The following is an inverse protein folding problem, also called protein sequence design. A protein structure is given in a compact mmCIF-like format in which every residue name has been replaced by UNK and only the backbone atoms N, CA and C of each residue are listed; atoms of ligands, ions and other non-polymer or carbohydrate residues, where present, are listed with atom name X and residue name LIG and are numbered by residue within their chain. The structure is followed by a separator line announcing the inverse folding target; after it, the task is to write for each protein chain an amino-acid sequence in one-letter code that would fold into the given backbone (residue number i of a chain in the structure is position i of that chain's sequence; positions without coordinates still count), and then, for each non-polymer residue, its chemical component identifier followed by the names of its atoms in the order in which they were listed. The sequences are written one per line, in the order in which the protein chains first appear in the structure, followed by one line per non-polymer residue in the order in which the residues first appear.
data_IF_894346376383
#
_entry.id   IF_894346376383
#
_cell.length_a   1.000
_cell.length_b   1.000
_cell.length_c   1.000
_cell.angle_alpha   90.00
_cell.angle_beta   90.00
_cell.angle_gamma   90.00
#
_symmetry.space_group_name_H-M   'P 1'
#
loop_
_entity.id
_entity.type
_entity.pdbx_description
1 polymer ?
#
# COMPACT_ATOMS: atom_id res chain seq x y z
N UNK A 1 -23.17 -0.09 108.03
CA UNK A 1 -21.56 -0.05 107.91
C UNK A 1 -21.19 0.22 106.67
N UNK A 2 -20.54 1.20 105.37
CA UNK A 2 -19.90 2.68 106.64
C UNK A 2 -19.73 2.95 105.36
N UNK A 3 -19.69 4.28 105.32
CA UNK A 3 -19.23 5.64 105.13
C UNK A 3 -18.53 5.80 103.03
N UNK A 4 -19.17 6.20 102.60
CA UNK A 4 -19.16 8.31 102.26
C UNK A 4 -17.43 8.01 102.39
N UNK A 5 -16.72 8.41 101.36
CA UNK A 5 -15.24 9.64 101.41
C UNK A 5 -14.63 9.53 99.79
N UNK A 6 -15.08 11.50 99.95
CA UNK A 6 -15.11 11.98 98.81
C UNK A 6 -13.08 11.70 98.55
N UNK A 7 -13.00 11.53 97.14
CA UNK A 7 -11.47 11.90 96.53
C UNK A 7 -11.79 12.26 95.36
N UNK A 8 -12.08 13.40 94.72
CA UNK A 8 -11.96 13.52 93.33
C UNK A 8 -11.20 14.67 93.08
N UNK A 9 -9.96 14.52 91.98
CA UNK A 9 -8.49 14.85 91.97
C UNK A 9 -8.99 16.01 90.92
N UNK A 10 -8.29 17.33 91.59
CA UNK A 10 -8.26 18.07 90.68
C UNK A 10 -7.15 18.24 89.61
N UNK A 11 -7.30 18.13 88.58
CA UNK A 11 -6.37 18.37 87.51
C UNK A 11 -6.12 19.38 86.54
N UNK A 12 -5.06 20.24 86.70
CA UNK A 12 -5.52 21.12 86.09
C UNK A 12 -4.56 21.15 84.60
N UNK A 13 -5.72 21.42 83.28
CA UNK A 13 -4.41 21.30 82.01
C UNK A 13 -5.13 23.11 81.75
N UNK A 14 -3.81 23.68 81.98
CA UNK A 14 -4.04 24.90 81.44
C UNK A 14 -3.97 24.68 79.72
N UNK A 15 -4.97 25.46 79.37
CA UNK A 15 -5.36 25.74 78.01
C UNK A 15 -4.49 27.22 77.95
N UNK A 16 -3.60 27.07 76.96
CA UNK A 16 -3.27 28.15 76.76
C UNK A 16 -3.49 28.93 75.94
N UNK A 17 -3.68 30.26 76.80
CA UNK A 17 -5.07 31.53 75.77
C UNK A 17 -3.88 31.93 74.93
N UNK A 18 -4.55 31.27 73.56
CA UNK A 18 -3.94 31.92 72.54
C UNK A 18 -4.05 33.48 72.74
N UNK A 19 -3.05 34.35 72.29
CA UNK A 19 -3.57 35.64 72.42
C UNK A 19 -4.57 36.58 71.77
N UNK A 20 -5.55 36.69 72.01
CA UNK A 20 -6.88 37.24 70.93
C UNK A 20 -5.78 38.35 70.35
N UNK A 21 -5.67 38.27 69.01
CA UNK A 21 -5.45 39.17 67.99
C UNK A 21 -5.72 40.98 68.72
N UNK A 22 -5.03 41.49 69.35
CA UNK A 22 -5.00 43.09 69.81
C UNK A 22 -6.25 43.54 68.87
N UNK A 23 -6.89 43.94 69.74
CA UNK A 23 -8.31 44.86 68.60
C UNK A 23 -7.91 45.98 68.17
N UNK A 24 -7.53 45.48 67.04
CA UNK A 24 -7.15 46.87 66.17
C UNK A 24 -8.64 47.89 65.83
N UNK A 25 -8.20 48.84 66.14
CA UNK A 25 -9.22 49.62 66.04
C UNK A 25 -9.75 49.56 64.77
N UNK A 26 -11.00 48.74 65.00
CA UNK A 26 -12.01 49.37 63.34
C UNK A 26 -11.69 50.64 62.77
N UNK A 27 -10.79 50.52 61.94
CA UNK A 27 -10.91 52.28 60.91
C UNK A 27 -11.66 51.72 60.36
N UNK A 28 -13.09 52.82 60.50
CA UNK A 28 -14.51 52.85 60.06
C UNK A 28 -13.83 52.16 58.12
N UNK A 29 -14.65 51.31 57.90
CA UNK A 29 -14.92 50.68 56.44
C UNK A 29 -15.44 52.00 55.91
N UNK A 30 -14.19 52.43 54.67
CA UNK A 30 -14.47 54.08 54.55
C UNK A 30 -15.87 54.10 53.07
N UNK A 31 -17.10 54.17 53.86
CA UNK A 31 -17.90 54.96 52.90
C UNK A 31 -17.02 56.10 52.17
N UNK A 32 -17.07 56.35 50.78
CA UNK A 32 -15.96 57.15 50.36
C UNK A 32 -17.45 58.43 50.77
N UNK A 33 -16.91 59.61 51.92
CA UNK A 33 -17.31 60.55 52.21
C UNK A 33 -18.03 61.59 51.22
N UNK A 34 -19.08 62.03 51.11
CA UNK A 34 -19.72 62.72 50.52
C UNK A 34 -19.49 63.87 49.55
N UNK A 35 -18.03 65.01 50.77
CA UNK A 35 -17.13 65.86 49.97
C UNK A 35 -16.04 65.05 48.93
N UNK A 36 -15.67 63.68 49.43
CA UNK A 36 -14.62 63.33 47.95
C UNK A 36 -15.64 62.67 46.71
N UNK A 37 -16.90 62.46 46.86
CA UNK A 37 -17.77 62.32 46.05
C UNK A 37 -18.00 63.83 45.33
N UNK A 38 -18.29 64.89 46.40
CA UNK A 38 -18.59 66.51 45.84
C UNK A 38 -17.38 66.50 45.14
N UNK A 39 -15.97 66.49 45.44
CA UNK A 39 -14.40 66.79 44.56
C UNK A 39 -14.35 66.34 43.41
N UNK A 40 -14.70 65.21 43.40
CA UNK A 40 -14.84 63.97 42.25
C UNK A 40 -15.68 64.86 41.50
N UNK A 41 -16.38 65.01 41.60
CA UNK A 41 -17.85 65.76 40.11
C UNK A 41 -17.29 67.15 40.03
N UNK A 42 -16.44 67.78 41.05
CA UNK A 42 -16.23 69.11 40.38
C UNK A 42 -14.51 69.38 39.40
N UNK A 43 -14.00 67.78 39.76
CA UNK A 43 -12.59 67.78 39.19
C UNK A 43 -12.86 67.18 38.24
N UNK A 44 -13.97 66.24 38.15
CA UNK A 44 -14.41 65.55 36.22
C UNK A 44 -15.37 67.00 35.43
N UNK A 45 -15.95 67.31 36.04
CA UNK A 45 -16.05 68.74 35.48
C UNK A 45 -15.20 69.79 35.00
N UNK A 46 -14.10 69.87 35.56
CA UNK A 46 -13.18 70.56 35.31
C UNK A 46 -12.16 69.69 34.25
N UNK A 47 -12.11 68.28 34.00
CA UNK A 47 -11.43 67.46 33.13
C UNK A 47 -12.36 67.74 31.88
N UNK A 48 -13.74 67.60 31.39
CA UNK A 48 -14.20 67.90 30.71
C UNK A 48 -14.71 69.31 29.79
N UNK A 49 -14.11 70.21 30.75
CA UNK A 49 -14.20 71.52 30.06
C UNK A 49 -12.47 71.65 29.11
N UNK A 50 -11.72 70.99 30.24
CA UNK A 50 -10.32 71.02 29.25
C UNK A 50 -10.11 70.09 28.08
N UNK A 51 -11.26 69.11 28.10
CA UNK A 51 -11.38 68.19 26.66
C UNK A 51 -12.03 69.17 25.68
N UNK A 52 -13.12 70.28 26.40
CA UNK A 52 -13.56 71.08 24.96
C UNK A 52 -12.78 72.20 24.48
N UNK A 53 -12.12 72.36 25.38
CA UNK A 53 -10.63 73.59 24.79
C UNK A 53 -9.15 72.29 24.32
N UNK A 54 -9.77 71.62 23.91
CA UNK A 54 -9.07 70.30 23.01
C UNK A 54 -7.09 70.13 23.94
N UNK A 55 -7.44 70.27 25.31
CA UNK A 55 -6.15 70.47 26.39
C UNK A 55 -6.65 68.80 26.83
N UNK A 56 -5.83 67.57 26.14
CA UNK A 56 -6.33 66.33 26.86
C UNK A 56 -5.67 65.95 27.73
N UNK A 57 -3.86 66.47 27.69
CA UNK A 57 -2.78 66.30 28.78
C UNK A 57 -3.47 66.62 30.31
N UNK A 58 -3.78 68.27 30.50
CA UNK A 58 -4.19 68.55 31.34
C UNK A 58 -5.85 68.35 32.04
N UNK A 59 -6.68 67.93 31.12
CA UNK A 59 -7.65 66.84 31.26
C UNK A 59 -7.36 65.51 32.38
N UNK A 60 -5.97 64.68 31.74
CA UNK A 60 -6.06 63.39 32.45
C UNK A 60 -5.64 63.22 33.66
N UNK A 61 -4.81 64.91 34.15
CA UNK A 61 -4.79 64.60 35.52
C UNK A 61 -5.58 64.82 35.75
N UNK A 62 -6.65 66.20 36.05
CA UNK A 62 -8.09 66.55 36.76
C UNK A 62 -8.89 65.00 36.72
N UNK A 63 -9.02 64.28 35.53
CA UNK A 63 -9.43 62.98 35.49
C UNK A 63 -9.09 62.27 36.74
N UNK A 64 -7.54 61.72 36.30
CA UNK A 64 -6.85 60.99 37.24
C UNK A 64 -7.24 61.39 38.84
N UNK A 65 -7.11 62.65 38.98
CA UNK A 65 -7.58 62.85 40.74
C UNK A 65 -8.83 62.77 40.78
N UNK A 66 -9.88 62.66 40.13
CA UNK A 66 -11.34 62.95 40.52
C UNK A 66 -11.28 61.03 40.33
N UNK A 67 -10.51 60.17 39.62
CA UNK A 67 -11.11 58.33 39.93
C UNK A 67 -10.22 57.90 40.90
N UNK A 68 -9.14 58.74 41.38
CA UNK A 68 -8.19 58.11 42.64
C UNK A 68 -9.22 59.25 43.89
N UNK A 69 -9.92 60.15 44.07
CA UNK A 69 -11.08 60.14 45.03
C UNK A 69 -12.40 59.25 44.92
N UNK A 70 -13.18 58.96 43.26
CA UNK A 70 -13.99 58.03 43.73
C UNK A 70 -13.63 57.47 42.21
N UNK A 71 -13.18 55.73 42.33
CA UNK A 71 -13.60 55.03 41.24
C UNK A 71 -14.92 55.33 40.44
N UNK A 72 -14.72 55.45 39.20
CA UNK A 72 -16.20 55.29 38.17
C UNK A 72 -15.77 54.81 36.86
N UNK A 73 -16.94 54.36 36.06
CA UNK A 73 -16.70 53.87 34.77
C UNK A 73 -16.63 55.16 33.43
N UNK A 74 -17.04 55.82 34.15
CA UNK A 74 -17.76 57.34 33.30
C UNK A 74 -16.37 58.68 33.72
N UNK A 75 -15.67 58.56 34.44
CA UNK A 75 -13.65 58.33 34.57
C UNK A 75 -12.66 57.79 33.80
N UNK A 76 -12.92 56.69 34.03
CA UNK A 76 -12.22 55.59 33.46
C UNK A 76 -12.69 55.87 31.42
N UNK A 77 -13.97 56.12 31.12
CA UNK A 77 -13.40 56.22 29.61
C UNK A 77 -13.28 57.52 29.20
N UNK A 78 -13.35 58.82 30.39
CA UNK A 78 -12.94 59.82 29.99
C UNK A 78 -11.06 60.30 30.06
N UNK A 79 -10.56 59.37 30.74
CA UNK A 79 -9.39 58.88 30.79
C UNK A 79 -9.12 58.42 29.57
N UNK A 80 -9.82 57.54 29.04
CA UNK A 80 -9.40 56.66 27.99
C UNK A 80 -9.56 57.88 26.50
N UNK A 81 -10.23 58.40 26.47
CA UNK A 81 -10.91 59.59 25.73
C UNK A 81 -9.32 60.55 25.95
N UNK A 82 -8.96 60.93 26.50
CA UNK A 82 -7.95 61.74 26.80
C UNK A 82 -6.62 61.03 26.29
N UNK A 83 -6.42 60.01 26.32
CA UNK A 83 -4.99 58.97 25.67
C UNK A 83 -5.32 58.78 24.53
N UNK A 84 -6.49 58.57 23.80
CA UNK A 84 -7.06 58.46 22.60
C UNK A 84 -6.51 59.89 21.62
N UNK A 85 -6.62 60.49 22.68
CA UNK A 85 -6.31 62.13 21.11
C UNK A 85 -4.81 62.32 21.54
N UNK A 86 -3.98 61.30 22.78
CA UNK A 86 -2.72 61.89 22.92
C UNK A 86 -2.23 60.82 22.19
N UNK A 87 -2.55 60.18 21.20
CA UNK A 87 -1.99 59.03 20.24
C UNK A 87 -1.31 57.80 20.95
N UNK A 88 -2.15 57.51 22.75
CA UNK A 88 -1.81 56.13 23.36
C UNK A 88 -2.62 55.64 23.52
N UNK A 89 -2.60 54.98 22.20
CA UNK A 89 -3.82 53.68 21.71
C UNK A 89 -4.02 52.12 22.95
N UNK A 90 -2.75 51.75 23.50
CA UNK A 90 -2.38 50.51 24.48
C UNK A 90 -3.02 51.36 25.58
N UNK A 91 -2.92 52.20 26.08
CA UNK A 91 -3.45 53.12 27.39
C UNK A 91 -4.79 53.12 27.02
N UNK A 92 -5.20 53.58 26.16
CA UNK A 92 -6.94 53.60 25.98
C UNK A 92 -7.63 52.63 25.82
N UNK A 93 -7.33 51.64 25.45
CA UNK A 93 -7.82 50.33 25.21
C UNK A 93 -7.80 50.23 26.46
N UNK A 94 -7.16 50.24 27.12
CA UNK A 94 -6.86 49.33 28.76
C UNK A 94 -8.12 50.43 29.85
N UNK A 95 -7.99 51.55 29.45
CA UNK A 95 -8.84 52.58 29.97
C UNK A 95 -10.58 52.37 29.48
N UNK A 96 -10.78 52.16 28.41
CA UNK A 96 -12.19 51.54 27.81
C UNK A 96 -12.56 49.99 28.25
N UNK A 97 -11.27 49.21 28.63
CA UNK A 97 -11.99 47.84 28.67
C UNK A 97 -12.54 47.96 29.98
N UNK A 98 -11.48 48.61 31.33
CA UNK A 98 -11.29 49.14 32.69
C UNK A 98 -12.96 49.76 32.65
N UNK A 99 -13.58 50.55 31.55
CA UNK A 99 -14.56 51.24 32.34
C UNK A 99 -16.07 50.60 31.42
N UNK A 100 -15.82 49.35 30.70
CA UNK A 100 -17.14 48.68 30.56
C UNK A 100 -17.42 47.20 31.59
N UNK A 101 -16.01 46.97 32.17
CA UNK A 101 -15.97 46.15 33.75
C UNK A 101 -16.39 46.92 34.47
N UNK A 102 -15.94 47.89 34.63
CA UNK A 102 -16.40 48.86 36.18
C UNK A 102 -17.67 49.42 36.25
N UNK A 103 -18.07 49.38 35.09
CA UNK A 103 -19.66 49.70 34.77
C UNK A 103 -20.68 49.17 34.32
N UNK A 104 -20.35 47.69 34.66
CA UNK A 104 -21.29 46.36 34.54
C UNK A 104 -22.63 46.82 33.54
N UNK A 105 -23.67 46.51 34.09
CA UNK A 105 -25.01 47.19 33.84
C UNK A 105 -25.62 48.64 33.77
N UNK A 106 -24.88 49.61 34.97
CA UNK A 106 -24.91 51.04 34.80
C UNK A 106 -24.92 51.65 33.88
N UNK A 107 -23.95 51.36 32.62
CA UNK A 107 -23.65 52.11 31.72
C UNK A 107 -24.74 52.02 30.70
N UNK A 108 -25.53 52.71 30.33
CA UNK A 108 -26.98 53.10 29.34
C UNK A 108 -26.27 52.71 28.05
N UNK A 109 -27.09 51.80 27.24
CA UNK A 109 -26.76 50.92 26.07
C UNK A 109 -25.81 51.84 24.86
N UNK A 110 -26.33 53.11 25.01
CA UNK A 110 -26.17 53.57 23.82
C UNK A 110 -24.20 54.20 24.48
N UNK A 111 -23.81 54.52 25.33
CA UNK A 111 -22.29 54.46 26.10
C UNK A 111 -21.27 53.33 25.72
N UNK A 112 -22.21 52.60 26.00
CA UNK A 112 -21.61 51.33 25.99
C UNK A 112 -21.45 50.39 25.15
N UNK A 113 -22.49 50.62 23.84
CA UNK A 113 -21.56 51.00 22.08
C UNK A 113 -21.10 51.86 21.69
N UNK A 114 -20.76 52.63 21.93
CA UNK A 114 -19.60 53.87 21.91
C UNK A 114 -18.20 53.56 22.19
N UNK A 115 -18.12 52.83 23.44
CA UNK A 115 -17.15 52.49 23.99
C UNK A 115 -16.77 51.41 23.02
N UNK A 116 -17.82 49.97 22.92
CA UNK A 116 -17.41 48.87 22.81
C UNK A 116 -16.79 48.89 21.35
N UNK A 117 -17.16 50.35 20.80
CA UNK A 117 -17.21 50.57 19.19
C UNK A 117 -14.98 51.25 18.88
N UNK A 118 -14.82 51.83 20.01
CA UNK A 118 -13.52 52.52 20.44
C UNK A 118 -12.46 51.32 20.53
N UNK A 119 -12.89 50.38 21.49
CA UNK A 119 -12.47 48.90 21.91
C UNK A 119 -12.12 48.41 20.82
N UNK A 120 -12.97 48.05 19.40
CA UNK A 120 -12.48 47.41 18.80
C UNK A 120 -11.97 48.05 17.65
N UNK A 121 -12.33 49.46 17.31
CA UNK A 121 -11.33 50.05 16.33
C UNK A 121 -9.60 50.24 17.03
N UNK A 122 -9.26 50.09 18.29
CA UNK A 122 -8.50 49.90 18.83
C UNK A 122 -7.45 49.03 19.02
N UNK A 123 -8.32 47.67 19.08
CA UNK A 123 -7.53 46.69 18.90
C UNK A 123 -7.42 46.38 17.70
N UNK A 124 -8.02 47.21 16.41
CA UNK A 124 -7.93 46.35 15.39
C UNK A 124 -6.10 47.30 14.94
N UNK A 125 -6.23 48.42 15.52
CA UNK A 125 -5.31 49.42 15.45
C UNK A 125 -4.18 48.72 16.07
N UNK A 126 -4.01 48.41 16.82
CA UNK A 126 -3.12 47.39 17.47
C UNK A 126 -2.73 46.00 17.28
N UNK A 127 -3.38 45.40 16.44
CA UNK A 127 -3.12 44.44 16.05
C UNK A 127 -3.01 43.12 16.75
N UNK A 128 -4.75 43.34 17.54
CA UNK A 128 -5.08 42.87 18.66
C UNK A 128 -6.19 41.94 18.38
N UNK A 129 -6.37 40.82 17.78
CA UNK A 129 -7.00 39.92 16.69
C UNK A 129 -7.82 38.90 18.11
N UNK A 130 -9.83 39.37 18.48
CA UNK A 130 -10.15 39.30 19.08
C UNK A 130 -11.22 38.46 18.22
N UNK A 131 -11.52 38.70 16.74
CA UNK A 131 -12.39 37.74 16.12
C UNK A 131 -12.27 36.29 16.43
N UNK A 132 -13.38 35.77 17.27
CA UNK A 132 -13.91 34.62 17.49
C UNK A 132 -13.41 33.51 16.32
N UNK A 133 -12.53 32.67 16.34
CA UNK A 133 -12.31 31.51 15.07
C UNK A 133 -13.13 30.35 15.27
N UNK A 134 -12.85 29.72 14.32
CA UNK A 134 -13.81 28.58 14.39
C UNK A 134 -12.66 27.41 14.58
N UNK A 135 -13.51 26.22 15.13
CA UNK A 135 -12.44 25.44 15.25
C UNK A 135 -12.61 23.99 14.21
N UNK A 136 -11.59 23.42 13.40
CA UNK A 136 -11.25 22.15 12.89
C UNK A 136 -10.58 21.08 13.29
N UNK A 137 -11.41 20.15 13.34
CA UNK A 137 -11.59 18.93 14.26
C UNK A 137 -10.74 18.07 12.44
N UNK A 138 -9.06 17.91 12.56
CA UNK A 138 -8.91 17.23 11.38
C UNK A 138 -8.47 15.67 11.97
N UNK A 139 -8.58 14.67 11.33
CA UNK A 139 -8.71 13.56 11.41
C UNK A 139 -8.63 12.89 10.27
N UNK A 140 -7.58 11.68 10.17
CA UNK A 140 -6.88 11.27 8.90
C UNK A 140 -6.68 9.37 9.25
N UNK A 141 -7.09 8.84 8.02
CA UNK A 141 -6.78 7.10 8.40
C UNK A 141 -6.01 7.30 7.00
N UNK A 142 -4.88 6.39 7.55
CA UNK A 142 -4.61 5.90 8.90
C UNK A 142 -4.20 7.59 9.85
N UNK A 143 -4.01 7.36 11.00
CA UNK A 143 -4.09 8.43 11.95
C UNK A 143 -2.41 8.74 11.74
N UNK A 144 -2.05 10.00 12.55
CA UNK A 144 -0.43 10.65 12.43
C UNK A 144 -0.09 11.36 11.17
N UNK A 145 -1.30 11.61 10.66
CA UNK A 145 -0.99 12.50 9.01
C UNK A 145 -0.25 13.77 9.88
N UNK A 146 0.85 14.32 9.64
CA UNK A 146 1.45 15.81 9.99
C UNK A 146 0.38 16.72 8.52
N UNK A 147 -0.66 17.67 9.53
CA UNK A 147 -1.49 18.59 8.90
C UNK A 147 -0.61 19.85 8.80
N UNK A 148 -0.95 20.37 7.68
CA UNK A 148 -1.30 21.84 7.32
C UNK A 148 -2.15 22.78 7.30
N UNK A 149 -2.52 23.95 7.53
CA UNK A 149 -3.21 24.63 7.22
C UNK A 149 -2.79 25.82 6.84
N UNK A 150 -2.76 26.22 5.64
CA UNK A 150 -3.31 27.68 4.95
C UNK A 150 -1.49 27.46 4.34
N UNK A 151 -0.77 25.94 4.51
CA UNK A 151 1.10 25.79 4.19
C UNK A 151 1.76 26.41 5.38
N UNK A 152 0.87 26.53 6.54
CA UNK A 152 1.61 26.75 7.88
C UNK A 152 1.48 25.40 8.80
N UNK A 153 2.59 24.33 9.35
CA UNK A 153 2.04 23.31 9.60
C UNK A 153 1.77 23.53 11.14
N UNK A 154 0.69 22.54 11.82
CA UNK A 154 0.27 22.38 13.28
C UNK A 154 0.22 21.41 13.73
N UNK A 155 0.73 20.47 13.58
CA UNK A 155 1.24 19.11 14.00
C UNK A 155 0.42 18.00 13.46
N UNK A 156 0.64 17.38 14.25
CA UNK A 156 -0.55 15.45 13.70
C UNK A 156 -1.83 15.47 14.02
N UNK A 157 -2.26 14.59 13.14
CA UNK A 157 -3.75 13.87 13.20
C UNK A 157 -3.85 13.00 14.33
N UNK A 158 -4.67 13.15 15.00
CA UNK A 158 -6.18 13.77 14.97
C UNK A 158 -5.54 15.22 16.07
N UNK A 159 -6.35 16.29 15.33
CA UNK A 159 -6.20 17.43 15.80
C UNK A 159 -7.02 18.35 15.85
N UNK A 160 -8.00 19.11 17.12
CA UNK A 160 -8.24 20.85 16.65
C UNK A 160 -7.69 21.80 16.77
N UNK A 161 -8.23 22.51 15.50
CA UNK A 161 -7.22 23.84 14.94
C UNK A 161 -7.98 24.84 15.11
N UNK A 162 -7.40 25.95 15.67
CA UNK A 162 -8.37 27.24 15.49
C UNK A 162 -7.72 28.38 14.40
N UNK A 163 -8.71 28.49 13.88
CA UNK A 163 -8.70 29.53 12.45
C UNK A 163 -9.97 30.27 12.27
N UNK A 164 -9.41 31.09 11.38
CA UNK A 164 -10.44 32.54 11.21
C UNK A 164 -11.66 32.00 10.28
N UNK A 165 -12.68 32.64 10.70
CA UNK A 165 -13.75 32.02 9.94
C UNK A 165 -13.44 32.82 7.82
N UNK A 166 -13.90 31.67 7.31
CA UNK A 166 -13.47 31.59 5.71
C UNK A 166 -13.02 30.26 5.69
N UNK A 167 -12.78 30.41 4.14
CA UNK A 167 -11.89 29.18 3.47
C UNK A 167 -11.11 28.53 3.67
N UNK A 168 -10.60 27.54 3.97
CA UNK A 168 -8.98 26.95 4.63
C UNK A 168 -8.70 25.99 3.90
N UNK A 169 -7.44 26.02 3.47
CA UNK A 169 -6.92 24.21 2.77
C UNK A 169 -6.16 23.81 3.63
N UNK A 170 -6.52 22.70 3.96
CA UNK A 170 -6.30 21.87 5.05
C UNK A 170 -5.42 20.76 3.74
N UNK A 171 -3.96 20.56 4.48
CA UNK A 171 -3.05 19.32 3.36
C UNK A 171 -2.67 18.86 4.43
N UNK A 172 -2.65 17.43 4.45
CA UNK A 172 -2.15 15.92 5.40
C UNK A 172 -1.03 15.06 4.68
N UNK A 173 -0.02 14.59 5.25
CA UNK A 173 0.74 13.94 4.88
C UNK A 173 1.60 12.83 5.26
N UNK A 174 2.04 11.81 5.32
CA UNK A 174 2.22 10.52 6.44
C UNK A 174 3.20 10.01 5.02
N UNK A 175 4.52 9.31 6.06
CA UNK A 175 5.31 8.61 5.07
C UNK A 175 4.91 6.76 4.64
N UNK A 176 5.17 6.50 3.11
CA UNK A 176 4.43 5.67 2.44
C UNK A 176 3.16 6.15 2.13
N UNK A 177 2.33 7.23 2.16
CA UNK A 177 1.08 7.67 1.70
C UNK A 177 1.13 8.87 0.69
N UNK A 178 0.01 8.68 -0.33
CA UNK A 178 0.22 10.25 -1.01
C UNK A 178 -0.54 11.26 -0.37
N UNK A 179 -0.12 12.07 -0.77
CA UNK A 179 -0.43 13.74 0.13
C UNK A 179 -1.71 14.24 -0.29
N UNK A 180 -3.04 14.29 0.93
CA UNK A 180 -3.87 14.88 0.32
C UNK A 180 -4.18 16.35 0.89
N UNK A 181 -5.51 16.72 0.59
CA UNK A 181 -5.92 17.97 0.43
C UNK A 181 -7.18 18.13 0.51
N UNK A 182 -7.98 19.11 1.15
CA UNK A 182 -9.23 19.69 1.37
C UNK A 182 -8.99 21.06 1.23
N UNK A 183 -10.22 21.64 0.99
CA UNK A 183 -10.74 23.07 1.10
C UNK A 183 -12.10 22.64 2.03
N UNK A 184 -12.02 24.18 3.37
CA UNK A 184 -12.84 23.50 4.15
C UNK A 184 -13.24 25.00 4.83
N UNK A 185 -14.59 25.48 4.88
CA UNK A 185 -15.15 26.67 4.80
C UNK A 185 -15.17 26.84 6.73
N UNK A 186 -14.61 27.34 7.35
CA UNK A 186 -14.70 27.59 8.35
C UNK A 186 -15.88 28.67 9.09
N UNK A 187 -16.62 28.05 10.61
CA UNK A 187 -17.58 29.01 10.29
C UNK A 187 -17.26 29.41 11.96
N UNK A 188 -17.75 30.66 12.30
CA UNK A 188 -17.19 31.33 13.42
C UNK A 188 -17.83 30.45 14.37
N UNK A 189 -17.41 30.39 15.60
CA UNK A 189 -17.70 29.69 16.52
C UNK A 189 -18.01 28.38 16.59
N UNK A 190 -18.37 27.90 15.68
CA UNK A 190 -18.18 26.03 14.91
C UNK A 190 -17.01 25.54 15.04
N UNK A 191 -17.02 24.37 15.54
CA UNK A 191 -16.31 22.68 15.04
C UNK A 191 -16.73 22.32 13.76
N UNK A 192 -15.85 22.75 12.47
CA UNK A 192 -16.22 21.87 11.48
C UNK A 192 -15.01 20.73 11.18
N UNK A 193 -15.49 19.47 10.96
CA UNK A 193 -14.87 17.92 10.64
C UNK A 193 -14.29 18.43 9.25
N UNK A 194 -12.60 17.98 8.94
CA UNK A 194 -12.03 17.55 8.22
C UNK A 194 -11.44 16.09 8.17
N UNK A 195 -12.22 15.38 7.75
CA UNK A 195 -11.90 13.47 7.83
C UNK A 195 -11.15 13.33 6.37
N UNK A 196 -9.97 13.00 6.29
CA UNK A 196 -9.36 12.82 5.25
C UNK A 196 -8.55 11.05 5.15
N UNK A 197 -8.85 10.16 4.00
CA UNK A 197 -8.55 9.20 4.13
C UNK A 197 -7.13 9.38 3.23
N UNK A 198 -6.09 8.72 3.27
CA UNK A 198 -4.77 8.58 2.61
C UNK A 198 -4.49 7.18 1.92
N UNK A 199 -4.27 7.17 0.62
CA UNK A 199 -4.28 6.07 -0.38
C UNK A 199 -2.56 5.78 0.05
N UNK A 200 -2.19 4.83 0.64
CA UNK A 200 -0.80 3.82 0.27
C UNK A 200 0.07 4.22 -1.22
N UNK A 201 1.04 4.56 -0.84
CA UNK A 201 2.03 4.65 -2.11
C UNK A 201 2.63 3.41 -2.47
N UNK A 202 1.97 2.27 -3.35
CA UNK A 202 2.47 0.92 -3.90
C UNK A 202 3.26 1.23 -4.47
N UNK A 203 4.62 1.30 -4.01
CA UNK A 203 6.31 1.04 -5.24
C UNK A 203 6.17 0.01 -6.11
N UNK A 204 5.81 -0.36 -7.13
CA UNK A 204 5.37 -1.77 -7.87
C UNK A 204 7.27 -1.82 -8.01
N UNK A 205 7.95 -2.80 -7.35
CA UNK A 205 8.51 -3.00 -7.89
C UNK A 205 8.95 -4.22 -8.64
N UNK A 206 9.82 -4.21 -9.81
CA UNK A 206 9.83 -5.28 -10.70
C UNK A 206 10.76 -6.30 -10.48
N UNK A 207 10.35 -7.41 -11.46
CA UNK A 207 11.81 -8.46 -11.32
C UNK A 207 11.94 -8.85 -12.54
N UNK A 208 12.49 -10.37 -12.88
CA UNK A 208 12.97 -10.71 -13.80
C UNK A 208 12.27 -12.58 -13.97
N UNK A 209 11.95 -12.55 -15.19
CA UNK A 209 10.98 -14.03 -15.24
C UNK A 209 11.86 -14.18 -16.65
N UNK A 210 12.25 -15.37 -16.60
CA UNK A 210 13.19 -15.93 -17.66
C UNK A 210 12.57 -17.93 -17.90
N UNK A 211 12.08 -17.91 -19.17
CA UNK A 211 11.08 -19.08 -19.58
C UNK A 211 11.91 -19.88 -20.88
N UNK A 212 11.91 -21.45 -20.20
CA UNK A 212 12.72 -22.72 -20.57
C UNK A 212 11.51 -23.34 -20.90
N UNK A 213 11.23 -24.24 -22.42
CA UNK A 213 10.64 -25.42 -22.26
C UNK A 213 11.68 -26.81 -23.39
N UNK A 214 10.77 -27.70 -22.76
CA UNK A 214 11.65 -28.90 -23.79
C UNK A 214 10.33 -29.73 -24.06
N UNK A 215 10.27 -30.09 -25.49
CA UNK A 215 11.08 -29.11 -26.64
C UNK A 215 10.96 -27.59 -26.52
N UNK A 216 11.71 -27.09 -27.25
CA UNK A 216 12.13 -25.72 -27.36
C UNK A 216 10.85 -24.91 -28.59
N UNK A 217 10.66 -24.09 -28.12
CA UNK A 217 9.92 -22.73 -29.38
C UNK A 217 8.26 -22.80 -28.83
N UNK A 218 8.06 -23.26 -27.70
CA UNK A 218 6.54 -23.28 -27.28
C UNK A 218 6.24 -21.60 -26.92
N UNK A 219 5.08 -21.10 -27.46
CA UNK A 219 4.73 -20.11 -27.05
C UNK A 219 4.62 -19.33 -25.82
N UNK A 220 4.98 -18.38 -25.18
CA UNK A 220 4.85 -18.15 -23.92
C UNK A 220 4.16 -16.81 -23.54
N UNK A 221 2.93 -16.82 -22.89
CA UNK A 221 2.05 -15.74 -22.83
C UNK A 221 2.25 -15.74 -20.97
N UNK A 222 1.98 -14.47 -20.18
CA UNK A 222 2.10 -13.93 -19.10
C UNK A 222 0.72 -13.11 -18.72
N UNK A 223 -0.14 -13.70 -17.70
CA UNK A 223 -1.56 -13.49 -17.56
C UNK A 223 -2.06 -12.32 -18.95
N UNK A 224 -2.07 -13.60 -19.40
CA UNK A 224 -3.04 -13.49 -20.97
C UNK A 224 -2.44 -12.60 -22.02
N UNK A 225 -1.11 -11.92 -21.93
CA UNK A 225 0.13 -11.64 -23.23
C UNK A 225 0.90 -12.56 -23.50
N UNK A 226 1.12 -12.50 -24.94
CA UNK A 226 1.57 -13.27 -25.39
C UNK A 226 3.03 -12.40 -25.10
N UNK A 227 4.24 -13.00 -24.86
CA UNK A 227 5.65 -12.57 -24.86
C UNK A 227 6.83 -12.72 -25.83
N UNK A 228 6.40 -14.05 -26.46
CA UNK A 228 7.05 -14.53 -27.25
C UNK A 228 7.61 -16.13 -27.05
N UNK A 229 8.31 -16.63 -27.99
CA UNK A 229 8.87 -18.40 -27.73
C UNK A 229 9.87 -18.58 -26.90
N UNK A 230 9.67 -19.70 -26.15
CA UNK A 230 10.54 -20.23 -25.26
C UNK A 230 11.88 -20.45 -26.38
N UNK A 231 13.39 -20.32 -25.45
CA UNK A 231 13.86 -19.53 -24.41
C UNK A 231 13.36 -18.27 -24.55
N UNK A 232 12.53 -17.71 -23.74
CA UNK A 232 12.69 -15.72 -23.25
C UNK A 232 12.47 -15.27 -22.27
N UNK A 233 13.31 -14.33 -21.73
CA UNK A 233 13.31 -13.48 -20.62
C UNK A 233 12.59 -12.30 -20.97
N UNK A 234 12.17 -11.86 -19.88
CA UNK A 234 10.76 -10.61 -20.13
C UNK A 234 12.08 -9.94 -18.62
N UNK A 235 12.44 -8.74 -19.11
CA UNK A 235 13.46 -7.89 -18.00
C UNK A 235 13.15 -6.97 -17.14
N UNK A 236 11.66 -6.52 -17.42
CA UNK A 236 10.20 -6.15 -16.65
C UNK A 236 8.94 -6.31 -16.13
N UNK A 237 8.83 -6.83 -14.87
CA UNK A 237 8.02 -7.70 -14.96
C UNK A 237 7.02 -7.07 -13.36
N UNK A 238 6.04 -7.03 -13.05
CA UNK A 238 5.55 -6.69 -11.72
C UNK A 238 6.11 -7.66 -10.33
N UNK A 239 6.56 -7.12 -9.27
CA UNK A 239 6.84 -8.65 -8.36
C UNK A 239 5.42 -8.78 -8.05
N UNK A 240 5.25 -10.49 -7.64
CA UNK A 240 4.26 -10.80 -7.47
C UNK A 240 3.73 -12.57 -8.39
N UNK A 241 2.08 -12.50 -7.96
CA UNK A 241 2.17 -13.94 -8.90
C UNK A 241 1.70 -13.79 -10.35
N UNK A 242 1.87 -14.42 -11.00
CA UNK A 242 2.06 -14.37 -12.79
C UNK A 242 1.46 -16.12 -13.18
N UNK A 243 0.61 -15.69 -13.96
CA UNK A 243 0.03 -17.27 -14.64
C UNK A 243 0.72 -16.95 -15.97
N UNK A 244 1.66 -18.27 -16.19
CA UNK A 244 2.64 -18.04 -16.97
C UNK A 244 1.89 -19.54 -17.82
N UNK A 245 1.63 -19.29 -19.27
CA UNK A 245 1.23 -20.38 -19.88
C UNK A 245 2.04 -20.90 -20.95
N UNK A 246 2.40 -21.91 -21.33
CA UNK A 246 3.44 -22.22 -22.43
C UNK A 246 2.44 -23.11 -23.19
N UNK A 247 2.41 -23.18 -24.64
CA UNK A 247 1.69 -23.38 -25.43
C UNK A 247 2.77 -23.94 -27.05
N UNK A 248 3.04 -25.48 -26.50
CA UNK A 248 3.89 -25.95 -27.99
C UNK A 248 3.01 -25.69 -28.83
N UNK A 249 4.12 -25.85 -30.45
CA UNK A 249 3.32 -26.27 -31.98
C UNK A 249 2.32 -27.45 -32.04
N UNK A 250 2.75 -28.52 -31.19
CA UNK A 250 1.86 -29.50 -31.45
C UNK A 250 0.58 -29.72 -30.96
N UNK A 251 0.33 -28.52 -30.17
CA UNK A 251 -1.31 -28.63 -29.33
C UNK A 251 -1.02 -28.39 -27.83
N UNK A 252 -0.01 -29.31 -27.34
CA UNK A 252 -0.01 -29.36 -25.94
C UNK A 252 0.43 -27.89 -25.10
N UNK A 253 -0.36 -28.34 -23.83
CA UNK A 253 -0.24 -26.75 -23.09
C UNK A 253 -0.14 -27.04 -21.68
N UNK A 254 0.61 -26.09 -21.03
CA UNK A 254 0.92 -25.98 -19.49
C UNK A 254 0.56 -24.84 -19.06
N UNK A 255 0.04 -24.59 -17.97
CA UNK A 255 -0.57 -22.91 -17.01
C UNK A 255 0.10 -23.66 -15.67
N UNK A 256 1.16 -22.56 -15.27
CA UNK A 256 1.89 -22.38 -14.32
C UNK A 256 2.04 -21.38 -13.39
N UNK A 257 1.48 -21.18 -12.19
CA UNK A 257 2.04 -19.61 -11.52
C UNK A 257 2.93 -19.41 -11.18
N UNK A 258 3.60 -18.48 -10.91
CA UNK A 258 4.92 -18.44 -10.89
C UNK A 258 5.27 -16.85 -9.80
N UNK A 259 5.60 -17.11 -8.87
CA UNK A 259 5.58 -15.81 -7.94
C UNK A 259 7.04 -14.90 -8.75
N UNK A 260 6.92 -14.00 -9.25
CA UNK A 260 8.48 -13.59 -9.57
C UNK A 260 8.70 -12.73 -8.16
N UNK A 261 9.96 -12.18 -7.42
CA UNK A 261 10.53 -11.09 -6.66
C UNK A 261 10.95 -10.22 -6.85
N UNK A 262 10.58 -9.39 -5.82
CA UNK A 262 11.01 -7.86 -6.39
C UNK A 262 12.45 -7.61 -6.56
N UNK A 263 13.17 -6.94 -7.83
CA UNK A 263 14.97 -7.15 -8.03
C UNK A 263 15.44 -7.75 -7.92
N UNK A 264 14.62 -9.31 -8.37
CA UNK A 264 15.31 -10.94 -8.95
C UNK A 264 14.66 -11.19 -9.41
N UNK A 265 15.31 -12.78 -10.28
CA UNK A 265 14.92 -13.53 -11.06
C UNK A 265 14.28 -14.86 -11.14
N UNK A 266 12.87 -14.71 -11.78
CA UNK A 266 12.16 -16.36 -11.47
C UNK A 266 12.53 -17.09 -12.73
N UNK A 267 13.06 -18.27 -12.61
CA UNK A 267 13.16 -19.14 -13.84
C UNK A 267 11.92 -20.23 -13.36
N UNK A 268 11.60 -20.43 -14.79
CA UNK A 268 10.73 -21.36 -15.30
C UNK A 268 10.64 -22.18 -16.29
N UNK A 269 10.94 -23.46 -16.03
CA UNK A 269 11.59 -24.68 -16.96
C UNK A 269 10.47 -25.54 -17.17
N UNK A 270 9.93 -25.89 -18.30
CA UNK A 270 8.85 -26.84 -18.49
C UNK A 270 9.55 -27.95 -19.55
N UNK A 271 9.21 -29.46 -18.78
CA UNK A 271 9.39 -30.47 -19.81
C UNK A 271 8.09 -31.24 -20.06
N UNK A 272 7.55 -30.98 -21.57
CA UNK A 272 6.57 -31.71 -22.08
C UNK A 272 7.05 -33.23 -22.74
N UNK A 273 6.93 -34.03 -21.53
CA UNK A 273 6.78 -35.38 -21.67
C UNK A 273 6.37 -36.21 -22.89
N UNK A 274 7.45 -36.72 -23.65
CA UNK A 274 6.98 -37.64 -24.89
C UNK A 274 6.36 -38.99 -24.52
N UNK A 275 5.26 -39.10 -25.04
CA UNK A 275 4.54 -40.43 -24.92
C UNK A 275 5.23 -41.39 -26.47
N UNK A 276 6.28 -42.77 -25.82
CA UNK A 276 6.23 -43.91 -27.08
C UNK A 276 5.05 -43.92 -27.73
N UNK A 277 5.50 -43.81 -28.58
CA UNK A 277 4.08 -43.96 -29.75
C UNK A 277 3.84 -45.57 -30.04
N UNK A 278 2.54 -45.75 -29.01
CA UNK A 278 2.17 -47.61 -28.86
C UNK A 278 2.14 -48.09 -30.09
N UNK A 279 2.20 -47.81 -31.50
CA UNK A 279 2.07 -48.56 -33.20
C UNK A 279 3.13 -49.16 -33.08
N UNK A 280 4.07 -49.10 -32.14
CA UNK A 280 5.36 -50.14 -32.53
C UNK A 280 5.07 -51.78 -32.02
N UNK A 281 4.43 -51.37 -30.56
CA UNK A 281 4.15 -52.60 -30.06
C UNK A 281 3.10 -53.12 -30.43
N UNK A 282 1.90 -52.74 -30.98
CA UNK A 282 0.99 -53.24 -31.77
C UNK A 282 0.70 -54.01 -32.85
N UNK A 283 2.30 -53.47 -33.83
CA UNK A 283 2.95 -53.87 -34.68
C UNK A 283 3.83 -55.14 -34.65
N UNK A 284 4.58 -55.67 -33.80
CA UNK A 284 5.63 -56.46 -33.44
C UNK A 284 4.15 -57.57 -32.63
N UNK A 285 3.36 -57.43 -31.78
CA UNK A 285 2.21 -58.20 -31.70
C UNK A 285 1.53 -58.91 -32.20
N UNK A 286 0.85 -58.00 -33.74
CA UNK A 286 0.41 -58.35 -34.86
C UNK A 286 0.98 -59.64 -35.67
N UNK A 287 2.39 -59.22 -35.30
CA UNK A 287 3.15 -60.12 -36.38
C UNK A 287 4.00 -61.20 -35.59
N UNK A 288 3.83 -61.21 -34.38
CA UNK A 288 3.79 -62.38 -33.53
C UNK A 288 2.80 -63.29 -33.78
N UNK A 289 1.21 -62.97 -33.85
CA UNK A 289 -0.02 -63.38 -33.96
C UNK A 289 0.09 -63.82 -35.22
N UNK A 290 0.47 -63.36 -36.28
CA UNK A 290 -0.07 -63.74 -37.72
C UNK A 290 1.09 -65.40 -37.48
N UNK A 291 1.97 -65.06 -37.27
CA UNK A 291 3.67 -66.25 -37.06
C UNK A 291 2.66 -67.66 -36.51
N UNK A 292 1.88 -67.18 -35.66
CA UNK A 292 1.61 -68.29 -34.70
C UNK A 292 0.14 -68.47 -34.72
N UNK A 293 -0.52 -68.22 -35.89
CA UNK A 293 -2.05 -68.95 -36.62
C UNK A 293 -1.24 -69.57 -37.65
N UNK A 294 -0.01 -68.93 -38.35
CA UNK A 294 0.79 -70.05 -39.37
C UNK A 294 1.24 -71.47 -39.28
N UNK A 295 2.04 -71.50 -37.72
CA UNK A 295 2.26 -72.39 -36.81
C UNK A 295 1.24 -73.10 -36.65
N UNK A 296 0.39 -72.95 -36.41
CA UNK A 296 -0.82 -73.62 -35.72
C UNK A 296 -1.74 -74.05 -36.84
N UNK A 297 -2.37 -73.69 -38.22
CA UNK A 297 -2.20 -73.92 -39.45
C UNK A 297 -1.37 -75.12 -40.64
N UNK A 298 0.11 -75.39 -40.27
CA UNK A 298 1.23 -76.11 -40.76
C UNK A 298 1.07 -77.22 -39.87
N UNK A 299 1.06 -77.48 -38.47
CA UNK A 299 1.59 -78.32 -37.92
C UNK A 299 0.21 -79.06 -37.90
N UNK A 300 -1.37 -78.54 -38.01
CA UNK A 300 -2.69 -79.63 -38.12
C UNK A 300 -2.46 -79.97 -39.25
N UNK A 301 -1.94 -79.51 -40.38
CA UNK A 301 -2.34 -80.13 -41.79
C UNK A 301 -1.06 -81.39 -41.83
N UNK A 302 0.39 -80.91 -40.81
CA UNK A 302 1.03 -81.94 -40.89
C UNK A 302 0.40 -83.08 -39.55
N UNK A 303 -0.25 -82.87 -38.77
CA UNK A 303 -0.68 -84.12 -38.13
C UNK A 303 -1.79 -84.61 -39.16
N UNK A 304 -2.95 -84.22 -39.70
CA UNK A 304 -3.76 -85.20 -40.52
C UNK A 304 -2.53 -85.98 -41.97
N UNK A 305 -1.61 -85.01 -42.26
CA UNK A 305 -0.89 -86.31 -43.64
C UNK A 305 0.03 -87.04 -42.46
N UNK A 306 0.40 -87.07 -41.20
CA UNK A 306 1.06 -87.77 -40.35
C UNK A 306 -0.04 -89.27 -40.20
N UNK A 307 -1.20 -88.91 -39.76
CA UNK A 307 -2.28 -89.69 -39.61
C UNK A 307 -2.75 -90.54 -40.39
N UNK A 308 -2.26 -89.83 -42.04
CA UNK A 308 -2.43 -90.72 -43.32
C UNK A 308 -1.32 -91.48 -43.41
N UNK A 309 -0.45 -91.22 -42.98
CA UNK A 309 0.93 -91.91 -43.55
C UNK A 309 0.85 -93.18 -42.32
N UNK A 310 0.61 -93.25 -41.57
CA UNK A 310 0.53 -94.23 -40.23
C UNK A 310 -0.91 -95.26 -40.76
N UNK A 311 -1.94 -94.72 -41.79
CA UNK A 311 -3.08 -95.80 -41.61
C UNK A 311 -2.56 -96.50 -42.33
N UNK A 312 -2.88 -98.01 -41.61
CA UNK A 312 -2.56 -99.01 -42.42
C UNK A 312 -3.22 -99.16 -44.00
N UNK A 313 -4.23 -98.27 -44.11
CA UNK A 313 -5.20 -98.57 -45.24
C UNK A 313 -4.29 -97.35 -46.74
N UNK A 314 -3.42 -97.03 -46.50
CA UNK A 314 -2.50 -96.26 -47.16
C UNK A 314 -1.44 -96.90 -47.99
N UNK A 315 -1.48 -96.61 -49.20
CA UNK A 315 -0.65 -97.82 -49.97
C UNK A 315 1.07 -96.79 -49.87
N UNK A 316 1.90 -97.41 -50.21
CA UNK A 316 3.52 -97.03 -49.93
C UNK A 316 3.77 -96.27 -51.15
N UNK A 317 3.17 -95.79 -52.25
CA UNK A 317 3.22 -94.89 -53.53
C UNK A 317 3.30 -93.85 -52.94
N UNK A 318 1.76 -93.54 -52.12
CA UNK A 318 1.06 -92.31 -51.94
C UNK A 318 1.88 -92.18 -50.31
N UNK A 319 2.15 -93.03 -49.59
CA UNK A 319 3.39 -92.68 -48.65
C UNK A 319 4.93 -91.82 -48.96
N UNK A 320 5.43 -92.34 -50.49
CA UNK A 320 6.44 -91.79 -50.62
C UNK A 320 6.23 -90.47 -51.72
N UNK A 321 4.53 -90.49 -51.88
CA UNK A 321 4.28 -89.11 -52.33
C UNK A 321 4.08 -88.26 -50.95
N UNK A 322 3.87 -88.66 -50.07
CA UNK A 322 2.85 -87.65 -48.13
C UNK A 322 4.78 -86.77 -47.83
N UNK A 323 5.79 -88.22 -47.52
CA UNK A 323 6.74 -88.36 -46.60
C UNK A 323 7.60 -86.86 -46.74
N UNK A 324 8.04 -86.18 -48.09
CA UNK A 324 8.67 -85.07 -48.22
C UNK A 324 7.93 -83.81 -47.97
N UNK A 325 6.46 -83.51 -48.66
CA UNK A 325 5.72 -82.78 -47.92
C UNK A 325 5.51 -82.57 -46.40
N UNK A 326 5.11 -83.77 -45.70
CA UNK A 326 4.88 -83.67 -44.35
C UNK A 326 5.68 -83.45 -43.63
N UNK A 327 7.50 -84.16 -43.77
CA UNK A 327 8.14 -83.38 -43.07
C UNK A 327 9.31 -82.02 -43.11
N UNK A 328 8.78 -81.39 -44.39
CA UNK A 328 8.63 -79.72 -44.53
C UNK A 328 7.66 -79.05 -43.90
N UNK A 329 6.77 -79.34 -43.63
CA UNK A 329 5.32 -78.83 -43.36
C UNK A 329 5.64 -79.04 -41.57
N UNK A 330 6.16 -79.65 -40.63
CA UNK A 330 6.81 -80.23 -39.57
C UNK A 330 7.90 -79.09 -39.09
N UNK A 331 8.89 -78.99 -40.18
CA UNK A 331 10.03 -77.97 -40.01
C UNK A 331 9.73 -76.50 -40.31
N UNK A 332 8.79 -76.29 -41.31
CA UNK A 332 7.49 -74.68 -41.29
C UNK A 332 6.95 -74.37 -39.69
N UNK A 333 6.69 -75.76 -39.20
CA UNK A 333 5.63 -75.39 -37.99
C UNK A 333 6.66 -74.84 -36.73
N UNK A 334 7.33 -75.81 -36.93
CA UNK A 334 8.55 -75.45 -35.19
C UNK A 334 9.57 -73.81 -35.64
N UNK A 335 9.80 -73.35 -36.97
CA UNK A 335 10.74 -72.32 -37.32
C UNK A 335 9.23 -71.39 -36.59
N UNK A 336 7.83 -71.28 -37.93
CA UNK A 336 7.28 -70.26 -36.63
C UNK A 336 6.94 -70.07 -35.75
N UNK A 337 6.44 -71.44 -35.02
CA UNK A 337 6.28 -71.40 -33.91
C UNK A 337 7.18 -70.48 -32.43
N UNK A 338 8.65 -70.86 -32.98
CA UNK A 338 9.81 -70.42 -32.74
C UNK A 338 10.34 -68.88 -32.76
N UNK A 339 9.86 -68.53 -33.96
CA UNK A 339 9.93 -66.81 -34.32
C UNK A 339 8.86 -66.65 -33.71
N UNK A 340 6.98 -66.60 -33.15
CA UNK A 340 6.47 -65.98 -32.67
C UNK A 340 6.76 -66.24 -31.33
N UNK A 341 7.04 -66.92 -30.56
CA UNK A 341 7.28 -67.32 -29.43
C UNK A 341 8.58 -65.99 -28.85
N UNK A 342 9.36 -66.13 -29.64
CA UNK A 342 10.42 -65.05 -29.65
C UNK A 342 10.41 -63.85 -29.88
N UNK A 343 9.13 -63.16 -30.59
CA UNK A 343 8.21 -61.82 -30.86
C UNK A 343 7.53 -61.95 -29.73
N UNK A 344 6.96 -62.72 -28.86
CA UNK A 344 5.76 -62.74 -27.88
C UNK A 344 6.91 -62.28 -27.08
N UNK A 345 8.11 -62.72 -26.60
CA UNK A 345 8.82 -62.74 -25.41
C UNK A 345 9.71 -61.21 -25.22
N UNK A 346 9.95 -60.63 -26.30
CA UNK A 346 10.05 -59.45 -27.17
C UNK A 346 9.47 -58.40 -26.57
N UNK A 347 8.06 -58.66 -26.92
CA UNK A 347 6.67 -57.63 -26.79
C UNK A 347 7.02 -57.88 -24.94
N UNK A 348 6.94 -58.78 -24.36
CA UNK A 348 6.29 -58.84 -23.06
C UNK A 348 7.37 -57.88 -22.58
N UNK A 349 9.24 -58.20 -22.67
CA UNK A 349 9.59 -57.62 -21.98
C UNK A 349 10.17 -55.90 -22.67
N UNK A 350 9.68 -55.82 -23.30
CA UNK A 350 9.73 -54.25 -23.51
C UNK A 350 8.33 -53.73 -23.16
N UNK A 351 6.60 -54.02 -22.94
CA UNK A 351 6.14 -54.20 -22.08
C UNK A 351 6.28 -53.83 -20.43
N UNK A 352 7.21 -54.64 -19.94
CA UNK A 352 7.29 -54.55 -18.71
C UNK A 352 8.79 -53.21 -18.38
N UNK A 353 9.54 -52.95 -19.36
CA UNK A 353 10.47 -52.16 -19.13
C UNK A 353 9.95 -50.37 -19.74
N UNK A 354 8.79 -50.54 -20.26
CA UNK A 354 8.35 -49.36 -20.93
C UNK A 354 7.14 -48.87 -20.00
N UNK A 355 7.46 -47.98 -19.33
CA UNK A 355 6.06 -47.78 -18.78
C UNK A 355 4.83 -46.69 -19.71
N UNK A 356 3.90 -47.66 -19.91
CA UNK A 356 2.73 -47.90 -20.79
C UNK A 356 1.66 -46.18 -19.62
N UNK A 357 2.19 -46.55 -18.81
CA UNK A 357 1.33 -45.61 -17.90
C UNK A 357 2.24 -44.08 -17.62
N UNK A 358 3.40 -43.67 -18.46
CA UNK A 358 4.07 -42.68 -18.34
C UNK A 358 3.53 -41.33 -17.96
N UNK A 359 3.21 -40.79 -17.18
CA UNK A 359 2.43 -39.62 -16.99
C UNK A 359 2.19 -38.58 -17.89
N UNK A 360 1.68 -38.42 -18.49
CA UNK A 360 1.45 -37.52 -19.47
C UNK A 360 1.12 -35.59 -19.43
N UNK A 361 1.51 -35.53 -18.01
CA UNK A 361 1.82 -34.50 -17.11
C UNK A 361 2.81 -33.77 -17.51
N UNK A 362 2.60 -32.47 -18.37
CA UNK A 362 3.80 -31.91 -18.24
C UNK A 362 4.39 -31.15 -17.09
N UNK A 363 5.68 -31.80 -16.57
CA UNK A 363 6.28 -31.09 -15.23
C UNK A 363 6.81 -29.55 -15.44
N UNK A 364 6.44 -28.76 -14.67
CA UNK A 364 7.12 -27.79 -14.63
C UNK A 364 7.65 -27.60 -13.33
N UNK A 365 9.22 -26.95 -13.49
CA UNK A 365 10.18 -26.53 -12.30
C UNK A 365 10.24 -25.40 -12.47
N UNK A 366 9.74 -24.44 -11.17
CA UNK A 366 10.33 -23.02 -10.81
C UNK A 366 11.52 -23.33 -10.25
N UNK A 367 12.22 -22.07 -10.64
CA UNK A 367 13.40 -21.72 -9.31
C UNK A 367 13.53 -20.46 -9.44
N UNK A 368 14.10 -20.08 -8.30
CA UNK A 368 15.06 -19.01 -7.57
C UNK A 368 16.04 -18.73 -7.76
N UNK A 369 16.92 -17.85 -8.36
CA UNK A 369 18.30 -17.52 -8.00
C UNK A 369 18.38 -16.14 -8.57
N UNK A 370 19.75 -15.74 -7.41
CA UNK A 370 20.34 -14.67 -7.44
C UNK A 370 20.91 -15.17 -8.07
N UNK A 371 22.17 -13.99 -9.08
CA UNK A 371 23.06 -14.40 -10.24
C UNK A 371 23.95 -14.90 -9.23
N UNK A 372 24.22 -16.44 -9.45
CA UNK A 372 25.55 -17.17 -9.04
C UNK A 372 25.19 -18.57 -9.40
N UNK A 373 26.02 -19.35 -9.87
CA UNK A 373 26.03 -21.01 -9.99
C UNK A 373 24.55 -21.53 -10.70
N UNK A 374 24.75 -21.78 -12.31
CA UNK A 374 24.33 -22.61 -13.14
C UNK A 374 25.70 -23.01 -13.46
N UNK A 375 25.53 -24.94 -12.76
CA UNK A 375 26.21 -26.00 -13.37
C UNK A 375 26.20 -26.01 -14.81
N UNK A 376 27.37 -25.77 -15.33
CA UNK A 376 27.23 -25.95 -17.49
C UNK A 376 27.06 -27.60 -17.27
N UNK A 377 25.55 -28.05 -17.47
CA UNK A 377 25.77 -29.17 -18.43
C UNK A 377 26.65 -29.42 -19.39
N UNK A 378 27.66 -30.02 -19.83
CA UNK A 378 28.39 -30.34 -20.88
C UNK A 378 27.24 -31.83 -21.54
N UNK A 379 26.26 -31.38 -22.79
CA UNK A 379 26.26 -32.38 -23.30
C UNK A 379 27.38 -32.41 -24.95
N UNK A 380 27.59 -33.34 -25.33
CA UNK A 380 28.80 -33.35 -26.17
C UNK A 380 27.81 -33.68 -27.80
N UNK A 381 28.08 -32.77 -27.93
CA UNK A 381 27.38 -32.72 -29.65
C UNK A 381 28.51 -32.50 -30.27
N UNK A 382 28.52 -34.83 -30.56
CA UNK A 382 29.46 -34.92 -31.92
C UNK A 382 28.67 -34.41 -32.95
N UNK A 383 28.66 -33.42 -33.72
CA UNK A 383 28.05 -33.64 -35.34
C UNK A 383 29.68 -33.84 -36.17
N UNK A 384 29.04 -35.10 -37.16
CA UNK A 384 30.16 -34.92 -38.09
C UNK A 384 30.51 -33.63 -38.98
N UNK A 385 31.02 -32.97 -39.65
CA UNK A 385 31.47 -32.09 -40.63
C UNK A 385 31.07 -32.52 -41.90
N UNK A 386 29.53 -32.01 -42.65
CA UNK A 386 29.79 -32.27 -44.06
C UNK A 386 29.87 -31.28 -44.78
N UNK A 387 30.92 -30.32 -45.43
CA UNK A 387 31.33 -30.29 -46.77
C UNK A 387 30.24 -28.59 -47.34
N UNK A 388 31.15 -27.43 -47.12
CA UNK A 388 30.83 -26.42 -47.72
C UNK A 388 30.79 -26.42 -48.95
N UNK A 389 30.03 -25.69 -49.92
CA UNK A 389 30.37 -24.88 -51.31
C UNK A 389 30.82 -23.71 -51.61
N UNK A 390 31.78 -23.17 -52.21
CA UNK A 390 32.49 -22.43 -52.41
C UNK A 390 31.73 -21.23 -52.99
N UNK A 391 32.31 -20.01 -52.17
CA UNK A 391 32.32 -17.96 -52.82
C UNK A 391 32.61 -18.46 -54.15
N UNK A 392 31.78 -16.98 -54.99
CA UNK A 392 32.71 -15.95 -55.90
C UNK A 392 32.84 -14.61 -55.39
N UNK A 393 33.55 -13.99 -54.91
CA UNK A 393 34.15 -13.12 -55.29
C UNK A 393 33.26 -11.49 -55.56
N UNK A 394 34.30 -10.81 -55.06
CA UNK A 394 34.90 -9.28 -55.25
C UNK A 394 33.97 -8.79 -55.93
N UNK A 395 33.75 -7.35 -55.97
CA UNK A 395 32.80 -5.74 -56.33
C UNK A 395 32.46 -4.95 -55.91
N UNK A 396 33.60 -3.88 -55.51
CA UNK A 396 33.36 -2.44 -55.71
C UNK A 396 32.34 -2.08 -54.68
N UNK A 397 33.05 -1.51 -53.66
CA UNK A 397 32.83 -0.02 -53.44
C UNK A 397 32.52 1.45 -54.26
N UNK A 398 31.62 2.28 -54.09
CA UNK A 398 32.25 3.59 -54.11
C UNK A 398 31.36 4.43 -52.62
N UNK A 399 32.45 5.35 -52.17
CA UNK A 399 32.17 6.58 -52.16
C UNK A 399 31.30 7.31 -51.94
N UNK A 400 31.00 7.98 -50.57
CA UNK A 400 30.01 8.98 -49.90
C UNK A 400 29.67 10.07 -50.96
N UNK A 401 28.68 10.21 -50.64
CA UNK A 401 28.11 11.83 -51.12
C UNK A 401 27.36 12.81 -50.44
N UNK A 402 27.87 13.67 -49.89
CA UNK A 402 27.07 15.01 -48.97
C UNK A 402 27.04 16.10 -49.89
N UNK A 403 26.76 17.33 -49.65
CA UNK A 403 24.81 17.25 -49.71
C UNK A 403 24.27 18.56 -50.75
N UNK A 404 23.60 17.81 -51.02
CA UNK A 404 23.07 19.57 -52.41
C UNK A 404 21.98 20.34 -51.52
N UNK A 405 22.49 21.57 -51.62
CA UNK A 405 22.06 22.92 -51.30
C UNK A 405 20.75 22.73 -51.89
N UNK A 406 19.30 23.56 -51.77
CA UNK A 406 18.40 24.17 -52.20
C UNK A 406 18.12 25.02 -51.67
N UNK A 407 18.17 26.14 -52.29
CA UNK A 407 17.29 27.93 -52.19
C UNK A 407 16.32 27.67 -52.79
N UNK A 408 15.34 27.77 -52.61
CA UNK A 408 14.46 28.57 -53.16
C UNK A 408 12.95 28.81 -52.31
N UNK A 409 12.49 29.76 -52.42
CA UNK A 409 11.13 31.08 -51.76
C UNK A 409 10.87 30.83 -50.53
#
# INVERSE_FOLDING_TARGET
MVRTLCVAVVLATTWGAWPAPAAAQEGQGGEVSDEARAEARNLYRRGRRLLERNKPDEALEEFARAYALYPHWATSNSMGVCHDRLGRPAEALRLYEQALQEGGDEIPQRQREEITTRVSALRIQLGIRDTPTGTIRVTTTPPGARIWLDGTEVGDSPKDVEADPGPHQIEVELEGYDREGVMITVVRGQTVMAALTLDEIVVVRNGRLVCSSEPAGARVLVDGSEIGRTPVTLPVLPAGEHLVRFDLPDGRSLEERVQVPADGTARVSVLFGGGVHQGWFWGVASAALALGVGAAGTGTYGTLLWDEFNDPGTSRARQEEIQPTGRSLMLTTDVLASAAGAAAVAALILAFFIDFEGSTEPVATVSFGDAAAAPAAEFPLDIPAEDAPAEPGAGEEPAAEAPAETAAR
#
